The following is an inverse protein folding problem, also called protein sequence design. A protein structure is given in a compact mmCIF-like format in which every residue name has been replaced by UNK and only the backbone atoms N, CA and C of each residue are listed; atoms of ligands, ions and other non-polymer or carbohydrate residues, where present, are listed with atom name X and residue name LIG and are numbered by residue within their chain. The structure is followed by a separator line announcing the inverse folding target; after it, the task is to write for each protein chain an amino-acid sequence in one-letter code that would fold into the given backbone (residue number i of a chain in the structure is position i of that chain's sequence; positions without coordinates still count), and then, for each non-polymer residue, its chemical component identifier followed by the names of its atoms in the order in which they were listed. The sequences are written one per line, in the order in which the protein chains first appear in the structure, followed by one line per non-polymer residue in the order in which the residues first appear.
data_IF_734494173194
#
_entry.id   IF_734494173194
#
_cell.length_a   1.000
_cell.length_b   1.000
_cell.length_c   1.000
_cell.angle_alpha   90.00
_cell.angle_beta   90.00
_cell.angle_gamma   90.00
#
_symmetry.space_group_name_H-M   'P 1'
#
loop_
_entity.id
_entity.type
_entity.pdbx_description
1 polymer ?
#
# COMPACT_ATOMS: atom_id res chain seq x y z
N UNK A 1 22.92 32.89 14.71
CA UNK A 1 22.29 32.42 15.82
C UNK A 1 21.42 31.98 14.82
N UNK A 2 20.34 30.46 15.16
CA UNK A 2 19.64 29.40 14.60
C UNK A 2 18.33 29.59 15.12
N UNK A 3 17.32 29.80 14.23
CA UNK A 3 15.94 29.93 14.62
C UNK A 3 15.22 28.69 14.88
N UNK A 4 14.76 28.44 15.38
CA UNK A 4 13.59 26.87 15.79
C UNK A 4 12.41 27.89 15.57
N UNK A 5 11.95 26.42 14.38
CA UNK A 5 10.11 26.40 14.00
C UNK A 5 9.41 25.23 14.36
N UNK A 6 8.72 25.10 14.61
CA UNK A 6 7.37 24.05 15.40
C UNK A 6 5.70 24.63 15.12
N UNK A 7 5.18 23.14 15.40
CA UNK A 7 3.85 23.56 15.71
C UNK A 7 3.42 24.04 16.80
N UNK A 8 2.60 24.87 16.28
CA UNK A 8 1.59 26.01 17.55
C UNK A 8 1.69 24.69 18.56
N UNK A 9 1.77 24.95 19.84
CA UNK A 9 1.21 24.54 20.98
C UNK A 9 -0.14 24.00 20.90
N UNK A 10 -0.50 22.36 21.64
CA UNK A 10 -1.63 21.94 21.31
C UNK A 10 -2.95 22.52 22.35
N UNK A 11 -2.04 23.01 23.35
CA UNK A 11 -2.59 23.96 24.63
C UNK A 11 -1.93 25.35 24.31
N UNK A 12 -3.06 26.32 24.32
CA UNK A 12 -2.69 27.81 25.52
C UNK A 12 -1.91 27.53 26.50
N UNK A 13 -1.20 27.85 26.66
CA UNK A 13 0.17 27.86 27.80
C UNK A 13 -0.13 29.79 28.52
N UNK A 14 -1.12 29.34 29.85
CA UNK A 14 -1.24 30.80 30.38
C UNK A 14 -0.05 31.09 30.41
N UNK A 15 0.60 32.41 30.09
CA UNK A 15 1.11 33.25 30.33
C UNK A 15 2.81 32.81 29.53
N UNK A 16 2.18 32.67 28.25
CA UNK A 16 3.38 32.10 27.68
C UNK A 16 4.20 33.52 27.14
N UNK A 17 5.60 33.03 28.05
CA UNK A 17 6.58 33.95 28.10
C UNK A 17 7.89 33.39 26.53
N UNK A 18 7.52 33.22 25.77
CA UNK A 18 8.33 32.51 24.73
C UNK A 18 9.95 32.71 25.01
N UNK A 19 10.11 33.84 25.44
CA UNK A 19 11.49 34.07 25.60
C UNK A 19 12.46 33.39 26.81
N UNK A 20 11.42 32.81 27.83
CA UNK A 20 11.61 31.85 29.03
C UNK A 20 11.92 30.68 28.68
N UNK A 21 11.17 30.18 27.70
CA UNK A 21 11.47 28.85 27.02
C UNK A 21 13.12 28.24 27.42
N UNK A 22 13.01 26.70 27.97
CA UNK A 22 14.55 26.30 27.70
C UNK A 22 14.41 26.26 26.33
N UNK A 23 15.87 26.14 25.92
CA UNK A 23 16.65 26.51 25.16
C UNK A 23 16.23 27.40 23.94
N UNK A 24 16.00 28.65 24.50
CA UNK A 24 15.73 29.79 23.92
C UNK A 24 14.64 29.60 22.64
N UNK A 25 13.55 28.53 23.23
CA UNK A 25 11.71 28.54 22.68
C UNK A 25 12.32 28.03 20.86
N UNK A 26 10.90 28.15 20.29
CA UNK A 26 10.65 28.33 19.26
C UNK A 26 9.78 29.05 18.69
N UNK A 27 9.69 29.43 17.67
CA UNK A 27 8.54 30.38 16.59
C UNK A 27 7.71 29.20 16.09
N UNK A 28 6.75 29.74 16.45
CA UNK A 28 5.71 28.64 16.24
C UNK A 28 4.80 28.92 14.68
N UNK A 29 4.74 27.49 13.71
CA UNK A 29 4.33 28.10 11.93
C UNK A 29 3.12 26.76 12.03
N UNK A 30 1.93 27.36 11.15
CA UNK A 30 1.06 26.90 10.67
C UNK A 30 1.77 25.58 9.71
N UNK A 31 2.99 26.04 8.76
CA UNK A 31 3.23 25.15 8.03
C UNK A 31 3.57 23.91 8.55
N UNK A 32 3.65 23.65 9.69
CA UNK A 32 3.94 21.92 10.43
C UNK A 32 2.99 21.23 10.80
N UNK A 33 1.53 22.24 10.46
CA UNK A 33 0.10 21.18 10.52
C UNK A 33 -0.22 21.11 9.17
N UNK A 34 0.74 21.57 7.90
CA UNK A 34 -0.33 21.51 6.51
C UNK A 34 0.52 20.22 5.65
N UNK A 35 -0.23 19.73 5.06
CA UNK A 35 0.14 18.69 4.07
C UNK A 35 1.31 19.12 2.95
N UNK A 36 0.93 20.53 2.37
CA UNK A 36 2.22 21.18 1.83
C UNK A 36 3.23 21.16 2.19
N UNK A 37 3.80 20.82 3.60
CA UNK A 37 4.83 20.46 4.40
C UNK A 37 5.72 19.25 3.63
N UNK A 38 4.42 18.16 3.40
CA UNK A 38 5.21 17.12 2.90
C UNK A 38 5.07 16.83 1.69
N UNK A 39 4.15 17.77 0.85
CA UNK A 39 4.29 18.25 -0.49
C UNK A 39 5.52 18.30 -1.17
N UNK A 40 6.56 18.77 -0.70
CA UNK A 40 8.32 19.26 -0.72
C UNK A 40 9.09 18.33 -1.20
N UNK A 41 8.40 16.92 -0.96
CA UNK A 41 9.32 15.50 -1.20
C UNK A 41 8.37 14.28 -1.62
N UNK A 42 7.05 14.69 -0.93
CA UNK A 42 6.00 13.92 -1.58
C UNK A 42 4.88 14.04 -2.64
N UNK A 43 5.60 14.88 -3.46
CA UNK A 43 5.31 15.55 -5.27
C UNK A 43 6.20 16.25 -5.95
N UNK A 44 6.22 15.22 -6.74
CA UNK A 44 7.12 15.94 -8.09
C UNK A 44 6.97 17.06 -8.34
N UNK A 45 7.78 18.44 -8.38
CA UNK A 45 7.50 19.88 -8.81
C UNK A 45 7.33 19.77 -10.48
N UNK A 46 6.33 19.89 -10.71
CA UNK A 46 5.75 19.78 -12.41
C UNK A 46 6.75 21.10 -13.28
N UNK A 47 7.24 22.37 -12.10
CA UNK A 47 8.38 23.18 -13.18
C UNK A 47 9.97 22.71 -13.30
N UNK A 48 9.63 21.76 -12.62
CA UNK A 48 11.05 20.69 -12.71
C UNK A 48 11.49 19.85 -13.79
N UNK A 49 10.21 19.81 -14.38
CA UNK A 49 10.32 18.74 -15.58
C UNK A 49 10.49 17.37 -15.41
N UNK A 50 9.74 17.03 -14.38
CA UNK A 50 10.20 15.76 -13.64
C UNK A 50 10.08 14.26 -14.32
N UNK A 51 10.34 13.57 -13.81
CA UNK A 51 10.49 11.96 -14.53
C UNK A 51 9.10 11.43 -14.94
N UNK A 52 8.40 11.06 -16.26
CA UNK A 52 7.12 10.57 -16.13
C UNK A 52 6.84 9.16 -16.79
N UNK A 53 6.21 8.20 -16.14
CA UNK A 53 5.70 7.05 -17.11
C UNK A 53 4.52 7.00 -17.33
N UNK A 54 4.49 6.77 -19.08
CA UNK A 54 2.97 6.99 -19.65
C UNK A 54 1.98 7.74 -18.99
N UNK A 55 2.58 9.19 -18.79
CA UNK A 55 2.29 10.72 -18.50
C UNK A 55 2.10 11.01 -17.19
N UNK A 56 2.30 9.47 -16.30
CA UNK A 56 2.03 10.22 -14.49
C UNK A 56 3.54 10.14 -14.09
N UNK A 57 3.22 11.13 -12.80
CA UNK A 57 4.45 11.68 -11.86
C UNK A 57 4.67 10.53 -11.33
N UNK A 58 6.02 10.10 -11.24
CA UNK A 58 6.81 8.92 -10.35
C UNK A 58 5.80 9.30 -8.62
N UNK A 59 6.13 10.65 -8.64
CA UNK A 59 5.93 11.10 -7.08
C UNK A 59 4.70 11.90 -7.53
N UNK A 60 3.42 11.20 -6.98
CA UNK A 60 2.31 12.16 -6.84
C UNK A 60 1.40 12.37 -5.83
N UNK A 61 1.70 11.97 -4.48
CA UNK A 61 1.10 11.91 -3.51
C UNK A 61 0.14 13.13 -3.12
N UNK A 62 0.84 14.13 -2.99
CA UNK A 62 -0.06 15.50 -2.65
C UNK A 62 -1.32 15.41 -4.17
N UNK A 63 -1.26 15.67 -5.04
CA UNK A 63 -1.83 15.71 -5.92
C UNK A 63 -3.21 15.25 -5.68
N UNK A 64 -2.87 14.13 -5.35
CA UNK A 64 -3.60 12.37 -5.18
C UNK A 64 -4.80 13.24 -3.69
N UNK A 65 -4.01 13.54 -2.93
CA UNK A 65 -4.29 13.99 -1.62
C UNK A 65 -5.33 14.90 -2.32
N UNK A 66 -5.12 16.33 -2.87
CA UNK A 66 -6.45 17.43 -3.10
C UNK A 66 -7.28 16.73 -3.41
N UNK A 67 -7.14 15.82 -4.24
CA UNK A 67 -8.67 15.55 -4.64
C UNK A 67 -9.44 14.39 -4.07
N UNK A 68 -8.40 14.17 -2.44
CA UNK A 68 -9.33 12.83 -2.01
C UNK A 68 -10.64 13.61 -1.16
N UNK A 69 -11.42 13.01 -0.71
CA UNK A 69 -12.50 13.18 0.56
C UNK A 69 -11.42 13.74 1.41
N UNK A 70 -10.26 12.96 2.08
CA UNK A 70 -9.90 14.00 3.13
C UNK A 70 -9.26 14.94 2.80
N UNK A 71 -8.91 15.42 2.07
CA UNK A 71 -8.97 16.98 1.78
C UNK A 71 -9.70 17.70 1.48
N UNK A 72 -10.96 17.56 1.32
CA UNK A 72 -12.11 17.93 1.36
C UNK A 72 -12.48 18.00 3.02
N UNK A 73 -12.44 17.18 3.74
CA UNK A 73 -12.57 17.44 5.36
C UNK A 73 -11.21 17.70 5.97
N UNK A 74 -10.58 18.47 5.30
CA UNK A 74 -8.94 19.26 5.89
C UNK A 74 -8.41 18.17 6.73
N UNK A 75 -8.42 16.64 6.89
CA UNK A 75 -7.50 16.21 6.83
C UNK A 75 -6.26 16.04 6.47
N UNK A 76 -4.87 16.38 7.15
CA UNK A 76 -4.12 16.84 6.60
C UNK A 76 -2.90 15.12 6.79
N UNK A 77 -1.84 14.81 6.50
CA UNK A 77 -0.93 13.47 6.07
C UNK A 77 -0.70 13.58 7.27
N UNK A 78 -0.23 14.81 8.34
CA UNK A 78 0.25 14.63 9.80
C UNK A 78 -0.53 14.08 10.72
N UNK A 79 -1.76 14.25 10.35
CA UNK A 79 -3.01 13.80 10.98
C UNK A 79 -2.73 12.53 10.75
N UNK A 80 -2.82 11.67 10.55
CA UNK A 80 -2.75 10.36 9.78
C UNK A 80 -1.22 9.58 10.33
N UNK A 81 -0.62 10.29 9.70
CA UNK A 81 0.59 9.54 9.67
C UNK A 81 1.98 10.40 11.04
N UNK A 82 1.59 11.04 11.81
CA UNK A 82 1.93 11.72 12.67
C UNK A 82 0.84 12.22 13.95
N UNK A 83 0.57 10.89 14.26
CA UNK A 83 -0.75 11.34 14.98
C UNK A 83 -0.26 11.54 16.52
N UNK A 84 -1.06 12.67 17.15
CA UNK A 84 -0.24 13.36 18.17
C UNK A 84 0.97 14.42 18.31
N UNK A 85 1.11 14.94 17.10
CA UNK A 85 2.86 14.49 16.48
C UNK A 85 4.34 14.16 16.79
N UNK A 86 3.55 12.78 16.64
CA UNK A 86 4.30 11.41 17.15
C UNK A 86 5.16 12.05 15.67
N UNK A 87 6.54 11.35 15.51
CA UNK A 87 7.45 11.51 14.56
C UNK A 87 7.52 9.70 14.34
N UNK A 88 6.40 9.15 14.15
CA UNK A 88 6.01 7.66 13.42
C UNK A 88 6.17 7.73 12.34
N UNK A 89 5.93 8.75 11.21
CA UNK A 89 5.33 8.61 9.83
C UNK A 89 5.03 7.25 9.21
N UNK A 90 3.96 6.37 9.93
CA UNK A 90 3.81 5.02 9.52
C UNK A 90 2.93 4.99 8.23
N UNK A 91 3.31 4.30 7.62
CA UNK A 91 3.07 3.99 5.87
C UNK A 91 2.98 2.29 5.43
N UNK A 92 3.30 1.92 4.30
CA UNK A 92 2.89 0.97 3.96
C UNK A 92 3.48 -0.30 4.48
N UNK A 93 5.16 0.06 5.24
CA UNK A 93 5.66 -0.63 6.26
C UNK A 93 5.31 -1.47 7.44
N UNK A 94 4.09 -0.60 7.57
CA UNK A 94 2.86 -0.60 9.02
C UNK A 94 1.45 -1.01 8.84
N UNK A 95 1.40 -2.66 9.27
CA UNK A 95 0.70 -3.20 8.89
C UNK A 95 -0.93 -2.70 9.72
N UNK A 96 -0.80 -2.33 10.70
CA UNK A 96 -1.83 -1.49 11.46
C UNK A 96 -2.56 -0.32 10.78
N UNK A 97 -1.40 0.67 10.32
CA UNK A 97 -1.52 1.71 9.41
C UNK A 97 -2.63 0.72 7.90
N UNK A 98 -1.45 0.04 7.09
CA UNK A 98 -2.28 -0.38 6.07
C UNK A 98 -3.58 -0.58 6.29
N UNK A 99 -4.08 -1.71 7.16
CA UNK A 99 -5.09 -2.23 7.30
C UNK A 99 -6.09 -0.81 7.65
N UNK A 100 -5.88 0.05 8.04
CA UNK A 100 -6.66 1.34 8.01
C UNK A 100 -7.01 1.65 6.38
N UNK A 101 -6.13 1.65 5.85
CA UNK A 101 -6.70 2.40 4.66
C UNK A 101 -7.66 1.63 3.38
N UNK A 102 -7.93 0.04 3.78
CA UNK A 102 -8.60 -0.71 2.73
C UNK A 102 -9.88 -1.40 3.71
N UNK A 103 -10.80 -1.58 3.37
CA UNK A 103 -12.05 -2.25 3.40
C UNK A 103 -12.25 -3.38 2.53
N UNK A 104 -12.22 -4.71 2.75
CA UNK A 104 -11.93 -5.64 1.88
C UNK A 104 -12.75 -6.09 2.45
N UNK A 105 -14.19 -6.60 1.33
CA UNK A 105 -14.78 -7.73 1.59
C UNK A 105 -15.20 -9.01 0.59
N UNK A 106 -15.05 -10.20 0.62
CA UNK A 106 -15.42 -11.45 -0.27
C UNK A 106 -16.77 -11.92 0.25
N UNK A 107 -17.45 -12.72 -1.20
CA UNK A 107 -18.71 -13.22 -1.02
C UNK A 107 -18.34 -14.36 -2.00
N UNK A 108 -19.03 -15.38 -2.28
CA UNK A 108 -19.69 -16.42 -3.15
C UNK A 108 -20.46 -16.06 -3.85
N UNK A 109 -21.05 -16.07 -5.15
CA UNK A 109 -22.20 -16.27 -5.54
C UNK A 109 -22.50 -17.75 -6.42
N UNK A 110 -23.38 -18.39 -6.43
CA UNK A 110 -23.79 -19.39 -7.22
C UNK A 110 -23.94 -18.69 -9.28
N UNK A 111 -23.49 -19.16 -9.90
CA UNK A 111 -23.31 -18.62 -11.42
C UNK A 111 -23.69 -20.22 -12.21
N UNK A 112 -23.52 -20.92 -11.64
CA UNK A 112 -23.56 -22.35 -12.66
C UNK A 112 -24.08 -23.38 -11.90
N UNK A 113 -23.97 -24.78 -12.24
CA UNK A 113 -24.16 -26.20 -11.64
C UNK A 113 -22.75 -26.55 -10.31
N UNK A 114 -21.80 -25.95 -11.10
CA UNK A 114 -20.17 -26.36 -10.61
C UNK A 114 -19.54 -25.17 -10.52
N UNK A 115 -20.07 -23.64 -11.19
CA UNK A 115 -19.62 -22.41 -10.96
C UNK A 115 -19.68 -21.83 -9.84
N UNK A 116 -18.95 -21.57 -9.40
CA UNK A 116 -19.05 -20.20 -8.35
C UNK A 116 -18.43 -18.75 -9.06
N UNK A 117 -18.80 -17.26 -8.65
CA UNK A 117 -18.65 -16.47 -8.72
C UNK A 117 -17.69 -15.99 -7.29
N UNK A 118 -15.74 -16.14 -7.23
CA UNK A 118 -15.88 -15.32 -5.95
C UNK A 118 -15.91 -13.97 -6.41
N UNK A 119 -16.50 -12.66 -5.30
CA UNK A 119 -16.79 -11.79 -5.71
C UNK A 119 -15.74 -10.90 -4.68
N UNK A 120 -15.01 -9.89 -4.94
CA UNK A 120 -14.43 -9.03 -3.78
C UNK A 120 -14.41 -7.62 -4.43
N UNK A 121 -14.88 -7.17 -3.27
CA UNK A 121 -14.86 -5.64 -3.18
C UNK A 121 -13.95 -4.93 -2.44
N UNK A 122 -13.01 -4.10 -2.53
CA UNK A 122 -11.80 -3.50 -2.02
C UNK A 122 -12.17 -2.00 -2.32
N UNK A 123 -12.40 -1.24 -0.95
CA UNK A 123 -12.52 0.06 -1.05
C UNK A 123 -11.59 0.60 -0.35
N UNK A 124 -10.64 1.73 -1.13
CA UNK A 124 -9.60 3.19 -0.67
C UNK A 124 -10.71 3.72 0.11
N UNK A 125 -11.15 3.55 1.53
CA UNK A 125 -11.56 4.87 2.30
C UNK A 125 -10.51 5.04 3.60
N UNK A 126 -9.52 4.89 3.61
CA UNK A 126 -8.91 5.02 4.30
C UNK A 126 -7.58 6.07 3.82
N UNK A 127 -7.09 5.43 3.07
CA UNK A 127 -6.11 6.54 2.33
C UNK A 127 -6.68 7.62 1.77
N UNK A 128 -6.25 8.91 2.07
CA UNK A 128 -6.63 9.87 1.18
C UNK A 128 -5.48 10.27 0.02
N UNK A 129 -5.05 9.09 -0.19
CA UNK A 129 -4.30 8.99 -1.88
C UNK A 129 -4.66 7.74 -2.06
N UNK A 130 -4.12 7.54 -3.53
CA UNK A 130 -4.18 6.30 -4.36
C UNK A 130 -3.85 5.35 -3.61
N UNK A 131 -4.37 3.94 -3.34
CA UNK A 131 -3.66 2.99 -3.00
C UNK A 131 -3.14 1.87 -3.49
N UNK A 132 -1.78 0.70 -3.45
CA UNK A 132 -0.90 1.99 -2.99
C UNK A 132 -0.53 3.31 -3.56
N UNK A 133 0.02 4.71 -3.06
CA UNK A 133 0.35 5.66 -3.89
C UNK A 133 2.08 4.99 -4.76
N UNK A 134 2.09 6.09 -5.27
CA UNK A 134 3.23 5.97 -6.50
C UNK A 134 3.95 4.67 -6.95
N UNK A 135 4.72 4.06 -7.58
CA UNK A 135 5.03 2.28 -8.12
C UNK A 135 5.53 2.11 -7.01
N UNK A 136 5.73 1.57 -6.22
CA UNK A 136 7.10 1.26 -5.42
C UNK A 136 6.57 -0.37 -4.83
N UNK A 137 5.66 -0.20 -4.00
CA UNK A 137 5.17 -1.31 -3.15
C UNK A 137 3.97 -1.93 -4.14
N UNK A 138 3.43 -3.45 -4.10
CA UNK A 138 2.52 -3.56 -4.32
C UNK A 138 1.83 -4.32 -3.22
N UNK A 139 0.36 -4.76 -3.43
CA UNK A 139 -0.34 -5.58 -2.83
C UNK A 139 -0.88 -6.83 -3.61
N UNK A 140 -0.77 -7.87 -3.11
CA UNK A 140 -1.12 -9.19 -4.14
C UNK A 140 -2.20 -9.99 -3.18
N UNK A 141 -3.50 -10.23 -4.19
CA UNK A 141 -4.24 -11.09 -3.48
C UNK A 141 -4.35 -12.39 -4.34
N UNK A 142 -4.10 -13.22 -3.22
CA UNK A 142 -3.75 -14.95 -3.85
C UNK A 142 -4.98 -15.47 -3.24
N UNK A 143 -5.31 -15.93 -4.34
CA UNK A 143 -6.82 -16.39 -4.07
C UNK A 143 -6.60 -18.20 -4.10
N UNK A 144 -6.82 -18.91 -2.68
CA UNK A 144 -6.83 -20.36 -2.50
C UNK A 144 -7.86 -21.17 -2.66
N UNK A 145 -8.10 -22.66 -2.98
CA UNK A 145 -9.12 -23.47 -2.67
C UNK A 145 -8.10 -24.22 -1.45
N UNK A 146 -8.58 -23.82 -0.15
CA UNK A 146 -8.16 -24.43 1.24
C UNK A 146 -9.02 -25.92 1.33
N UNK A 147 -8.27 -27.22 1.52
CA UNK A 147 -8.82 -28.15 2.14
C UNK A 147 -9.20 -28.56 3.43
N UNK A 148 -10.08 -28.16 4.05
CA UNK A 148 -10.34 -28.10 5.43
C UNK A 148 -10.01 -29.18 6.47
N UNK A 149 -10.28 -30.35 6.01
CA UNK A 149 -9.13 -31.83 6.81
C UNK A 149 -7.88 -31.56 7.08
N UNK A 150 -7.22 -31.34 5.35
CA UNK A 150 -5.40 -31.57 5.20
C UNK A 150 -5.01 -29.93 5.51
N UNK A 151 -5.86 -29.30 5.35
CA UNK A 151 -5.18 -27.84 5.19
C UNK A 151 -3.98 -27.33 4.19
N UNK A 152 -4.24 -28.40 2.74
CA UNK A 152 -3.55 -28.30 1.46
C UNK A 152 -4.38 -26.99 1.15
N UNK A 153 -3.29 -25.99 0.64
CA UNK A 153 -4.03 -24.90 -0.35
C UNK A 153 -3.58 -25.50 -1.81
N UNK A 154 -4.68 -24.89 -2.79
CA UNK A 154 -4.26 -24.83 -4.13
C UNK A 154 -4.80 -23.31 -4.86
N UNK A 155 -3.43 -22.14 -5.26
CA UNK A 155 -3.65 -20.77 -5.85
C UNK A 155 -4.35 -21.19 -6.99
N UNK A 156 -5.60 -20.59 -7.34
CA UNK A 156 -6.23 -20.97 -8.85
C UNK A 156 -6.46 -19.02 -9.18
N UNK A 157 -6.02 -18.19 -8.17
CA UNK A 157 -5.92 -16.74 -9.11
C UNK A 157 -5.37 -16.13 -8.43
N UNK A 158 -4.79 -14.89 -8.72
CA UNK A 158 -3.85 -13.94 -8.44
C UNK A 158 -4.05 -12.29 -9.12
N UNK A 159 -4.38 -11.32 -8.02
CA UNK A 159 -4.33 -10.33 -8.48
C UNK A 159 -3.50 -9.18 -8.26
N UNK A 160 -2.94 -8.26 -8.77
CA UNK A 160 -2.16 -7.47 -7.75
C UNK A 160 -2.82 -5.99 -7.82
N UNK A 161 -2.51 -5.27 -7.09
CA UNK A 161 -2.57 -3.71 -6.89
C UNK A 161 -1.68 -3.22 -6.63
N UNK A 162 -1.80 -1.95 -8.03
CA UNK A 162 -0.33 -1.34 -7.74
C UNK A 162 0.04 -0.90 -8.98
N UNK A 163 0.67 -0.16 -9.29
CA UNK A 163 1.76 0.64 -10.18
C UNK A 163 2.89 -0.02 -10.98
N UNK A 164 2.50 -0.50 -12.06
CA UNK A 164 3.86 -1.34 -12.20
C UNK A 164 4.85 -1.16 -13.50
N UNK A 165 5.55 -0.39 -13.54
CA UNK A 165 6.79 0.10 -14.13
C UNK A 165 7.64 -0.87 -14.10
N UNK A 166 8.60 -0.86 -15.32
CA UNK A 166 9.72 -1.72 -15.83
C UNK A 166 10.71 -1.06 -15.34
N UNK A 167 12.21 -1.87 -14.73
CA UNK A 167 13.06 -1.59 -13.69
C UNK A 167 13.91 -0.38 -14.27
N UNK A 168 13.78 -0.08 -15.86
CA UNK A 168 14.40 1.00 -16.43
C UNK A 168 13.75 2.04 -16.36
N UNK A 169 12.29 1.99 -15.76
CA UNK A 169 11.54 3.64 -15.49
C UNK A 169 10.94 4.15 -16.74
N UNK A 170 10.73 3.15 -18.04
CA UNK A 170 10.25 3.48 -19.22
C UNK A 170 8.59 3.14 -19.69
N UNK A 171 8.43 2.30 -18.90
CA UNK A 171 6.90 1.22 -19.62
C UNK A 171 6.47 0.79 -18.50
N UNK A 172 5.34 1.30 -18.36
CA UNK A 172 3.83 1.03 -17.64
C UNK A 172 3.80 -0.52 -18.12
N UNK A 173 3.53 -1.52 -17.75
CA UNK A 173 2.74 -2.58 -17.43
C UNK A 173 1.59 -2.71 -17.47
N UNK A 174 0.85 -1.66 -16.08
CA UNK A 174 -0.07 -1.67 -16.05
C UNK A 174 -0.08 -0.65 -14.54
N UNK A 175 -1.24 -0.48 -14.51
CA UNK A 175 -1.58 0.56 -13.14
C UNK A 175 -3.44 -0.12 -12.54
N UNK A 176 -3.13 -0.65 -11.44
CA UNK A 176 -4.62 -1.20 -10.66
C UNK A 176 -4.19 -0.95 -9.13
N UNK A 177 -4.00 0.25 -9.15
CA UNK A 177 -4.01 1.25 -7.93
C UNK A 177 -5.50 2.12 -7.52
N UNK A 178 -5.64 1.68 -6.75
CA UNK A 178 -7.10 2.29 -5.84
C UNK A 178 -7.28 3.77 -5.67
N UNK A 179 -7.84 4.22 -6.48
CA UNK A 179 -8.10 6.12 -5.95
C UNK A 179 -8.80 6.28 -5.12
N UNK A 180 -8.08 7.17 -4.01
CA UNK A 180 -8.77 7.90 -2.87
C UNK A 180 -10.43 7.93 -2.77
N UNK A 181 -10.59 7.20 -2.48
CA UNK A 181 -12.23 7.20 -1.94
C UNK A 181 -13.31 5.91 -3.09
N UNK A 182 -12.12 5.64 -4.13
CA UNK A 182 -12.82 4.53 -4.71
C UNK A 182 -13.03 2.99 -4.41
N UNK A 183 -13.70 2.78 -5.46
CA UNK A 183 -13.69 1.20 -5.25
C UNK A 183 -13.60 0.29 -6.16
N UNK A 184 -12.55 -1.25 -6.29
CA UNK A 184 -12.40 -2.19 -6.88
C UNK A 184 -12.82 -3.20 -6.70
N UNK A 185 -13.84 -3.61 -7.90
CA UNK A 185 -14.70 -5.03 -7.57
C UNK A 185 -13.98 -6.33 -8.29
N UNK A 186 -13.92 -6.96 -8.31
CA UNK A 186 -12.98 -8.44 -8.56
C UNK A 186 -14.11 -9.73 -8.70
N UNK A 187 -14.22 -9.96 -9.87
CA UNK A 187 -15.45 -10.97 -10.41
C UNK A 187 -14.37 -12.42 -10.72
N UNK A 188 -14.33 -13.54 -9.84
CA UNK A 188 -13.48 -14.49 -10.26
C UNK A 188 -14.06 -15.79 -10.22
N UNK A 189 -14.42 -16.48 -12.07
CA UNK A 189 -15.55 -17.81 -11.85
C UNK A 189 -14.37 -18.57 -11.40
N UNK A 190 -14.69 -19.06 -10.94
CA UNK A 190 -14.16 -21.01 -10.34
C UNK A 190 -15.38 -22.20 -10.62
N UNK A 191 -14.53 -22.88 -11.50
CA UNK A 191 -15.38 -24.21 -11.53
C UNK A 191 -15.04 -25.12 -10.47
N UNK A 192 -15.73 -26.19 -9.63
CA UNK A 192 -15.54 -26.47 -8.49
C UNK A 192 -15.61 -27.82 -9.61
N UNK A 193 -15.13 -29.06 -8.61
CA UNK A 193 -14.92 -30.28 -8.75
C UNK A 193 -15.22 -31.18 -7.61
N UNK A 194 -16.38 -32.19 -7.86
CA UNK A 194 -17.00 -32.89 -7.08
C UNK A 194 -15.81 -33.46 -5.43
N UNK A 195 -14.83 -33.42 -5.52
CA UNK A 195 -13.76 -33.37 -4.59
C UNK A 195 -13.46 -32.14 -3.43
N UNK A 196 -14.56 -31.30 -4.45
CA UNK A 196 -14.29 -29.67 -3.90
C UNK A 196 -14.98 -29.70 -2.46
N UNK A 197 -16.34 -30.17 -2.22
CA UNK A 197 -17.04 -30.12 -1.57
C UNK A 197 -16.75 -29.57 0.24
N UNK A 198 -15.66 -30.19 0.52
CA UNK A 198 -14.44 -29.73 1.71
C UNK A 198 -13.67 -29.03 1.64
N UNK A 199 -13.79 -28.18 0.68
CA UNK A 199 -12.89 -26.79 0.72
C UNK A 199 -13.40 -25.43 1.06
N UNK A 200 -12.61 -24.57 1.03
CA UNK A 200 -12.97 -22.88 1.40
C UNK A 200 -12.26 -21.86 0.03
N UNK A 201 -12.92 -21.32 -0.40
CA UNK A 201 -11.99 -20.11 -0.90
C UNK A 201 -11.69 -19.57 0.44
N UNK A 202 -10.15 -19.03 0.11
CA UNK A 202 -9.44 -18.05 0.94
C UNK A 202 -9.39 -17.55 -0.03
N UNK A 203 -8.74 -16.01 0.42
CA UNK A 203 -8.11 -14.75 -0.01
C UNK A 203 -6.72 -14.90 1.17
N UNK A 204 -5.84 -14.30 1.00
CA UNK A 204 -4.54 -13.89 1.35
C UNK A 204 -4.15 -12.55 1.10
N UNK A 205 -4.46 -11.57 1.79
CA UNK A 205 -4.16 -10.38 0.96
C UNK A 205 -2.05 -10.05 1.58
N UNK A 206 -1.42 -10.01 0.61
CA UNK A 206 0.37 -10.13 0.76
C UNK A 206 0.72 -8.28 0.19
N UNK A 207 1.28 -7.69 1.30
CA UNK A 207 1.98 -6.54 0.96
C UNK A 207 3.33 -6.62 0.72
N UNK A 208 3.95 -6.09 -0.21
CA UNK A 208 5.15 -6.25 -0.94
C UNK A 208 5.32 -4.64 -0.88
N UNK A 209 6.02 -4.05 0.38
CA UNK A 209 6.19 -2.61 0.76
C UNK A 209 7.45 -2.17 -0.47
N UNK A 210 8.23 -2.99 -0.51
CA UNK A 210 9.10 -2.61 -1.51
C UNK A 210 9.72 -3.57 -2.73
N UNK A 211 8.39 -3.68 -3.60
CA UNK A 211 8.60 -4.56 -4.49
C UNK A 211 9.64 -3.80 -5.70
N UNK A 212 9.39 -2.87 -5.93
CA UNK A 212 9.83 -1.95 -7.30
C UNK A 212 11.47 -2.15 -6.94
N UNK A 213 11.96 -2.23 -5.39
CA UNK A 213 13.63 -2.37 -5.55
C UNK A 213 13.99 -3.42 -5.12
N UNK A 214 13.01 -4.72 -4.71
CA UNK A 214 13.25 -5.82 -4.94
C UNK A 214 13.85 -6.58 -6.01
N UNK A 215 12.72 -6.04 -7.53
CA UNK A 215 13.02 -6.41 -8.57
C UNK A 215 14.11 -5.86 -9.52
N UNK A 216 14.67 -4.43 -8.66
CA UNK A 216 15.61 -4.27 -9.27
C UNK A 216 17.23 -4.59 -8.89
N UNK A 217 16.84 -4.88 -7.08
CA UNK A 217 18.41 -5.52 -6.82
C UNK A 217 18.49 -7.13 -7.40
N UNK A 218 17.11 -7.98 -7.96
CA UNK A 218 17.13 -8.84 -8.72
C UNK A 218 17.08 -8.98 -9.72
N UNK A 219 17.31 -7.75 -10.52
CA UNK A 219 17.87 -7.15 -11.90
C UNK A 219 19.11 -7.14 -11.52
N UNK A 220 19.97 -7.03 -10.76
CA UNK A 220 21.35 -6.24 -10.80
C UNK A 220 22.15 -7.66 -10.64
N UNK A 221 21.49 -8.68 -10.22
CA UNK A 221 22.50 -9.81 -10.11
C UNK A 221 22.55 -10.83 -11.26
N UNK A 222 22.25 -10.04 -12.13
CA UNK A 222 22.54 -10.66 -13.76
C UNK A 222 23.65 -10.34 -13.94
N UNK A 223 24.31 -9.09 -13.13
CA UNK A 223 25.74 -8.22 -13.49
C UNK A 223 26.57 -9.19 -12.43
N UNK A 224 26.16 -10.41 -11.69
CA UNK A 224 26.93 -10.84 -10.31
C UNK A 224 28.82 -10.99 -10.59
N UNK A 225 28.91 -11.13 -11.92
CA UNK A 225 29.97 -11.94 -12.23
C UNK A 225 30.97 -10.36 -12.51
N UNK A 226 30.78 -9.18 -13.17
CA UNK A 226 30.98 -8.03 -13.39
C UNK A 226 31.32 -7.29 -11.58
N UNK A 227 30.76 -7.61 -10.50
CA UNK A 227 30.78 -7.19 -8.95
C UNK A 227 31.67 -7.65 -8.24
N UNK A 228 32.36 -6.52 -7.31
CA UNK A 228 32.99 -6.69 -6.61
C UNK A 228 32.36 -7.67 -5.31
N UNK A 229 33.14 -8.43 -4.88
CA UNK A 229 32.53 -9.96 -3.93
C UNK A 229 31.54 -8.80 -2.68
N UNK A 230 32.33 -7.97 -2.70
CA UNK A 230 31.82 -6.95 -1.70
C UNK A 230 30.54 -6.02 -1.77
N UNK A 231 30.38 -6.02 -2.97
CA UNK A 231 29.41 -5.33 -4.30
C UNK A 231 28.15 -6.69 -4.11
N UNK A 232 28.37 -7.19 -4.34
CA UNK A 232 26.98 -8.76 -4.37
C UNK A 232 27.28 -9.04 -3.17
N UNK A 233 28.08 -9.59 -1.71
CA UNK A 233 27.33 -9.25 -0.60
C UNK A 233 26.64 -8.39 -0.34
N UNK A 234 26.45 -6.88 -0.57
CA UNK A 234 25.78 -5.93 -0.51
C UNK A 234 24.62 -6.10 -0.91
N UNK A 235 24.36 -6.65 -2.31
CA UNK A 235 23.47 -6.32 -3.16
C UNK A 235 22.48 -7.74 -2.68
N UNK A 236 22.74 -8.83 -2.41
CA UNK A 236 22.45 -10.07 -1.82
C UNK A 236 21.56 -9.27 -0.36
N UNK A 237 22.39 -8.89 0.55
CA UNK A 237 21.77 -7.99 2.29
C UNK A 237 20.85 -7.46 1.27
N UNK A 238 20.74 -6.66 0.62
CA UNK A 238 19.71 -5.58 0.21
C UNK A 238 18.21 -6.52 0.20
N UNK A 239 18.59 -7.75 -0.81
CA UNK A 239 17.34 -8.48 -1.44
C UNK A 239 16.34 -9.34 -0.17
N UNK A 240 17.57 -9.74 0.69
CA UNK A 240 17.11 -10.42 2.10
C UNK A 240 16.18 -9.12 2.83
N UNK A 241 16.48 -7.94 3.02
CA UNK A 241 16.05 -7.17 3.60
C UNK A 241 15.02 -6.20 2.84
N UNK A 242 14.76 -6.39 1.29
CA UNK A 242 13.74 -5.81 1.35
C UNK A 242 12.45 -6.98 1.18
N UNK A 243 13.04 -8.24 1.01
CA UNK A 243 11.84 -9.44 0.88
C UNK A 243 11.03 -9.83 2.41
N UNK A 244 11.89 -9.38 3.73
CA UNK A 244 11.94 -9.22 4.80
C UNK A 244 10.86 -8.23 5.23
N UNK A 245 10.68 -6.83 4.69
CA UNK A 245 9.52 -6.53 4.78
C UNK A 245 8.13 -6.48 3.85
N UNK A 246 8.03 -8.12 3.99
CA UNK A 246 6.72 -8.79 3.15
C UNK A 246 5.83 -9.45 4.34
N UNK A 247 4.44 -8.67 4.13
CA UNK A 247 3.34 -9.44 5.28
C UNK A 247 2.12 -9.62 4.87
N UNK A 248 1.28 -10.83 5.45
CA UNK A 248 0.20 -10.45 5.11
C UNK A 248 -0.43 -9.72 6.02
N UNK A 249 -1.59 -8.90 4.76
CA UNK A 249 -2.23 -7.95 6.05
C UNK A 249 -3.72 -8.53 6.66
N UNK A 250 -4.16 -9.42 5.78
CA UNK A 250 -5.48 -9.88 6.55
C UNK A 250 -5.51 -11.34 5.52
N UNK A 251 -6.61 -12.12 6.07
CA UNK A 251 -6.96 -13.26 5.02
C UNK A 251 -8.82 -13.58 5.42
N UNK A 252 -9.09 -13.75 4.37
CA UNK A 252 -10.47 -14.00 4.40
C UNK A 252 -10.86 -15.18 4.25
N UNK A 253 -11.71 -15.92 4.60
CA UNK A 253 -12.20 -16.82 3.99
C UNK A 253 -13.78 -17.74 4.05
N UNK A 254 -14.30 -17.78 2.82
CA UNK A 254 -15.45 -18.18 2.80
C UNK A 254 -15.91 -19.58 2.43
N UNK A 255 -16.33 -20.20 3.21
CA UNK A 255 -17.18 -22.02 3.17
C UNK A 255 -17.43 -21.62 1.12
N UNK A 256 -16.62 -22.91 0.57
CA UNK A 256 -17.84 -23.50 -0.76
C UNK A 256 -19.08 -23.85 -0.07
N UNK A 257 -19.97 -23.55 -1.11
CA UNK A 257 -21.14 -24.19 -0.64
C UNK A 257 -21.18 -25.51 -0.62
N UNK A 258 -21.93 -26.36 0.13
CA UNK A 258 -22.58 -27.42 -0.15
C UNK A 258 -23.52 -27.26 -1.15
N UNK A 259 -23.16 -27.41 -2.63
CA UNK A 259 -24.04 -27.83 -3.50
C UNK A 259 -24.48 -29.02 -4.05
N UNK A 260 -25.42 -29.67 -3.75
CA UNK A 260 -25.80 -31.05 -4.76
C UNK A 260 -25.07 -30.60 -5.99
N UNK A 261 -23.59 -31.27 -6.32
CA UNK A 261 -23.13 -31.61 -7.90
C UNK A 261 -24.08 -32.72 -8.21
N UNK A 262 -24.36 -32.06 -8.86
CA UNK A 262 -25.05 -33.53 -10.08
C UNK A 262 -24.48 -34.17 -11.12
N UNK A 263 -24.78 -35.34 -11.26
CA UNK A 263 -23.84 -36.35 -11.80
C UNK A 263 -23.00 -36.18 -13.45
#
# INVERSE_FOLDING_TARGET
RHQVFGPPAKQTIPGDQSDKWPHGGFTASQAFQDSRFCATCHQHNEKENPPRVNGKLQEDTWNQWQQSPQAKQGIHCQSCHMPDRQHLWRGIHDADMTRQALDIQMQLKRTGENVVNVEVVLHNLGAGHHFPTYMVPKVELVFNLRNRDSGKKQVFHRYVIGWQVNVALTDEQFDTRIPAGETRNLQIPLTLHESDVNWDVELEVEVIPREHYERTFQQSLKYADTLSATTLATLRKAIKEAQATHYRLLQLQEPVPRWNIAN
#
